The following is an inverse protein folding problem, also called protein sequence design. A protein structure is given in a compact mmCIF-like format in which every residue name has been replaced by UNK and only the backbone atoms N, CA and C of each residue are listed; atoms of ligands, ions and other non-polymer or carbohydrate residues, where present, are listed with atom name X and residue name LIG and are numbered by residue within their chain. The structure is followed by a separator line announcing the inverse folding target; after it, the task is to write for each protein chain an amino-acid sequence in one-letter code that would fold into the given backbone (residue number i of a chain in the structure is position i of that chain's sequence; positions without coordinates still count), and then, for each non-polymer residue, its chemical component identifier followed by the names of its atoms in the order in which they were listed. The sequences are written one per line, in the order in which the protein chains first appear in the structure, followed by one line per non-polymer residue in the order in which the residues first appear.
data_IF_967434055735
#
_entry.id   IF_967434055735
#
_cell.length_a   1.000
_cell.length_b   1.000
_cell.length_c   1.000
_cell.angle_alpha   90.00
_cell.angle_beta   90.00
_cell.angle_gamma   90.00
#
_symmetry.space_group_name_H-M   'P 1'
#
loop_
_entity.id
_entity.type
_entity.pdbx_description
1 polymer ?
#
# COMPACT_ATOMS: atom_id res chain seq x y z
N UNK A 1 0.90 -10.86 5.04
CA UNK A 1 0.67 -9.02 4.99
C UNK A 1 0.97 -8.37 6.54
N UNK A 2 2.13 -7.69 6.52
CA UNK A 2 2.25 -6.80 8.06
C UNK A 2 1.55 -5.33 7.72
N UNK A 3 0.51 -4.84 8.88
CA UNK A 3 0.66 -3.18 8.49
C UNK A 3 1.09 -2.60 9.57
N UNK A 4 1.46 -1.55 9.35
CA UNK A 4 2.61 -0.74 10.37
C UNK A 4 1.74 1.20 9.80
N UNK A 5 2.11 1.62 10.77
CA UNK A 5 1.07 2.90 10.98
C UNK A 5 2.31 3.89 11.76
N UNK A 6 2.55 4.98 10.63
CA UNK A 6 3.37 5.97 11.35
C UNK A 6 2.60 7.62 11.58
N UNK A 7 2.91 8.14 12.81
CA UNK A 7 2.37 9.61 12.73
C UNK A 7 3.37 10.47 12.08
N UNK A 8 3.41 11.30 11.43
CA UNK A 8 4.35 12.49 11.25
C UNK A 8 4.03 13.74 11.02
N UNK A 9 3.91 14.51 11.70
CA UNK A 9 2.81 15.78 11.37
C UNK A 9 1.47 15.70 11.25
N UNK A 10 0.71 16.59 11.06
CA UNK A 10 -0.81 16.19 10.54
C UNK A 10 -1.67 15.34 9.63
N UNK A 11 -0.57 14.48 9.42
CA UNK A 11 -0.59 13.65 7.98
C UNK A 11 -0.40 11.72 8.93
N UNK A 12 -1.04 11.06 9.02
CA UNK A 12 -1.21 9.35 9.31
C UNK A 12 -0.72 8.33 7.60
N UNK A 13 0.63 7.98 8.33
CA UNK A 13 0.97 7.05 7.15
C UNK A 13 0.82 5.18 7.70
N UNK A 14 0.43 4.83 6.21
CA UNK A 14 -0.30 3.50 6.98
C UNK A 14 0.34 2.52 5.99
N UNK A 15 1.38 2.02 6.40
CA UNK A 15 2.28 1.01 5.15
C UNK A 15 1.70 -0.65 5.29
N UNK A 16 1.25 -1.16 4.06
CA UNK A 16 1.15 -2.08 3.64
C UNK A 16 2.52 -2.97 3.54
N UNK A 17 2.72 -4.04 3.99
CA UNK A 17 3.93 -5.01 3.85
C UNK A 17 3.22 -6.12 3.30
N UNK A 18 3.66 -6.53 2.21
CA UNK A 18 3.85 -7.60 1.00
C UNK A 18 5.14 -8.42 0.74
N UNK A 19 5.13 -9.97 0.51
CA UNK A 19 6.28 -10.18 0.17
C UNK A 19 5.98 -10.73 -0.90
N UNK A 20 6.85 -10.96 -1.82
CA UNK A 20 7.06 -11.42 -3.51
C UNK A 20 7.23 -12.66 -3.34
N UNK A 21 6.12 -13.29 -4.03
CA UNK A 21 5.79 -14.86 -3.96
C UNK A 21 6.02 -15.39 -5.33
N UNK A 22 6.02 -14.48 -6.33
CA UNK A 22 6.44 -14.98 -7.74
C UNK A 22 8.31 -15.39 -7.79
N UNK A 23 8.16 -16.60 -7.89
CA UNK A 23 9.56 -17.14 -8.51
C UNK A 23 10.36 -16.25 -9.16
N UNK A 24 11.94 -15.87 -8.47
CA UNK A 24 12.42 -15.56 -9.46
C UNK A 24 13.77 -14.69 -8.49
N UNK A 25 14.82 -14.13 -8.90
CA UNK A 25 15.49 -13.17 -8.36
C UNK A 25 14.78 -12.35 -7.02
N UNK A 26 13.96 -11.79 -6.57
CA UNK A 26 12.97 -11.29 -6.07
C UNK A 26 12.12 -12.14 -5.11
N UNK A 27 11.87 -13.27 -4.99
CA UNK A 27 11.19 -13.72 -4.48
C UNK A 27 11.81 -13.68 -3.04
N UNK A 28 10.53 -13.66 -1.83
CA UNK A 28 10.68 -13.31 -0.59
C UNK A 28 11.06 -11.81 -0.26
N UNK A 29 11.58 -11.27 -1.50
CA UNK A 29 11.82 -9.88 -1.00
C UNK A 29 10.51 -8.89 -0.02
N UNK A 30 10.80 -8.23 0.79
CA UNK A 30 8.92 -7.53 1.16
C UNK A 30 9.07 -5.80 0.81
N UNK A 31 8.76 -5.75 0.20
CA UNK A 31 7.95 -4.89 -0.34
C UNK A 31 6.79 -4.24 0.54
N UNK A 32 6.90 -1.91 0.49
CA UNK A 32 5.68 -1.83 1.29
C UNK A 32 4.80 -0.58 0.43
N UNK A 33 3.18 -0.99 0.59
CA UNK A 33 2.61 0.21 -0.17
C UNK A 33 2.08 0.91 1.12
N UNK A 34 2.69 2.47 0.81
CA UNK A 34 2.77 3.40 1.35
C UNK A 34 1.39 4.48 1.54
N UNK A 35 0.49 4.41 1.80
CA UNK A 35 -0.83 5.22 2.14
C UNK A 35 -0.90 6.53 3.35
N UNK A 36 -1.49 7.63 2.63
CA UNK A 36 -1.47 8.41 3.04
C UNK A 36 -2.52 8.14 3.19
N UNK A 37 -3.41 8.45 5.13
CA UNK A 37 -4.13 9.14 5.56
C UNK A 37 -4.45 10.50 6.37
N UNK A 38 -5.50 10.59 6.24
CA UNK A 38 -5.93 12.21 6.97
C UNK A 38 -5.72 11.96 8.32
N UNK A 39 -5.48 12.91 9.00
CA UNK A 39 -5.92 13.32 10.28
C UNK A 39 -6.81 12.65 11.35
N UNK A 40 -7.59 13.09 10.48
CA UNK A 40 -9.00 13.24 10.82
C UNK A 40 -9.75 11.77 10.56
N UNK A 41 -9.11 10.75 10.05
CA UNK A 41 -9.01 9.43 10.15
C UNK A 41 -10.29 9.43 8.97
N UNK A 42 -10.84 10.37 8.15
CA UNK A 42 -11.42 10.00 7.14
C UNK A 42 -10.88 9.38 5.52
N UNK A 43 -11.54 8.01 5.50
CA UNK A 43 -11.03 7.53 4.23
C UNK A 43 -11.63 7.84 2.87
N UNK A 44 -11.11 9.09 1.53
CA UNK A 44 -11.60 8.98 1.09
C UNK A 44 -11.83 8.15 0.05
N UNK A 45 -12.64 8.16 -1.23
CA UNK A 45 -12.77 7.41 -2.30
C UNK A 45 -11.18 7.70 -2.93
N UNK A 46 -10.89 8.91 -2.98
CA UNK A 46 -9.30 9.12 -3.98
C UNK A 46 -8.31 8.86 -2.93
N UNK A 47 -8.51 8.18 -1.91
CA UNK A 47 -7.47 8.04 -1.11
C UNK A 47 -6.47 6.40 -2.12
N UNK A 48 -5.03 6.24 -1.57
CA UNK A 48 -4.39 5.41 -2.36
C UNK A 48 -5.49 4.27 -1.39
N UNK A 49 -5.13 4.27 -0.31
CA UNK A 49 -5.62 2.91 0.69
C UNK A 49 -7.03 2.56 0.42
N UNK A 50 -8.16 3.27 0.13
CA UNK A 50 -9.57 3.39 -0.41
C UNK A 50 -9.49 2.15 -1.58
N UNK A 51 -8.66 2.72 -2.56
CA UNK A 51 -8.76 1.84 -3.79
C UNK A 51 -7.99 0.61 -3.99
N UNK A 52 -7.08 0.10 -3.05
CA UNK A 52 -6.36 -0.86 -2.50
C UNK A 52 -7.27 -1.61 -1.94
N UNK A 53 -7.93 -1.28 -1.21
CA UNK A 53 -8.94 -1.69 -0.05
C UNK A 53 -10.13 -2.38 -0.87
N UNK A 54 -10.23 -2.28 -1.83
CA UNK A 54 -11.44 -1.96 -2.88
C UNK A 54 -10.81 -3.37 -3.94
N UNK A 55 -9.69 -2.78 -4.11
CA UNK A 55 -9.48 -4.64 -4.76
C UNK A 55 -9.28 -5.38 -3.97
N UNK A 56 -8.51 -5.45 -2.87
CA UNK A 56 -8.59 -6.70 -1.78
C UNK A 56 -9.49 -7.16 -1.05
N UNK A 57 -11.15 -6.49 -1.47
CA UNK A 57 -12.12 -6.52 -0.94
C UNK A 57 -13.18 -7.15 -1.71
N UNK A 58 -12.65 -6.98 -3.13
CA UNK A 58 -13.70 -7.30 -4.38
C UNK A 58 -14.59 -6.51 -4.99
N UNK A 59 -15.08 -5.41 -3.62
CA UNK A 59 -16.21 -4.85 -3.55
C UNK A 59 -16.28 -3.49 -2.64
N UNK A 60 -17.10 -2.71 -3.10
CA UNK A 60 -17.24 -1.36 -2.09
C UNK A 60 -17.61 -1.59 -0.68
N UNK A 61 -16.66 -0.81 0.23
CA UNK A 61 -17.23 -0.89 1.88
C UNK A 61 -18.53 -0.19 2.03
N UNK A 62 -19.41 -0.94 2.77
CA UNK A 62 -20.69 -0.27 3.36
C UNK A 62 -20.13 1.25 3.97
N UNK A 63 -21.72 1.58 4.63
CA UNK A 63 -21.44 3.42 4.93
C UNK A 63 -20.73 2.90 6.27
N UNK A 64 -20.50 1.71 6.97
CA UNK A 64 -20.17 1.40 8.40
C UNK A 64 -18.43 1.00 8.18
N UNK A 65 -18.15 0.02 6.89
CA UNK A 65 -16.81 -0.22 6.82
C UNK A 65 -15.78 1.06 6.39
N UNK A 66 -16.80 2.04 5.70
CA UNK A 66 -15.93 3.00 5.40
C UNK A 66 -15.74 3.83 6.38
N UNK A 67 -16.34 3.91 7.44
CA UNK A 67 -15.31 4.57 8.56
C UNK A 67 -14.72 3.56 9.41
N UNK A 68 -14.22 2.17 9.10
CA UNK A 68 -13.49 1.59 9.77
C UNK A 68 -13.05 0.57 8.98
N UNK A 69 -11.91 0.77 7.54
CA UNK A 69 -11.30 0.14 6.76
C UNK A 69 -10.48 -0.87 7.28
N UNK A 70 -10.61 -1.80 7.85
CA UNK A 70 -9.87 -2.58 8.29
C UNK A 70 -8.39 -2.91 7.34
N UNK A 71 -7.31 -3.31 7.77
CA UNK A 71 -6.43 -4.27 6.89
C UNK A 71 -6.38 -5.60 6.89
N UNK A 72 -7.43 -6.27 7.36
CA UNK A 72 -7.46 -7.62 7.64
C UNK A 72 -7.77 -7.96 6.25
N UNK A 73 -8.39 -6.88 5.53
CA UNK A 73 -9.06 -7.12 4.08
C UNK A 73 -7.73 -7.75 2.83
N UNK A 74 -6.58 -7.23 3.35
CA UNK A 74 -5.40 -7.50 2.48
C UNK A 74 -4.32 -8.82 2.74
N UNK A 75 -4.89 -9.60 4.44
CA UNK A 75 -4.47 -10.92 4.92
C UNK A 75 -4.44 -12.10 4.44
N UNK A 76 -3.77 -12.96 4.06
CA UNK A 76 -3.88 -14.17 2.98
C UNK A 76 -4.33 -14.04 1.86
N UNK A 77 -3.74 -13.05 1.57
CA UNK A 77 -4.49 -12.93 -0.34
C UNK A 77 -3.17 -12.52 -1.19
N UNK A 78 -3.32 -13.05 -1.91
CA UNK A 78 -2.43 -12.63 -3.40
C UNK A 78 -2.95 -11.78 -4.47
N UNK A 79 -2.10 -10.69 -4.78
CA UNK A 79 -2.27 -9.65 -5.90
C UNK A 79 -1.16 -10.03 -6.89
N UNK A 80 -1.71 -9.31 -7.70
CA UNK A 80 -0.69 -8.79 -9.09
C UNK A 80 -0.44 -7.33 -8.12
N UNK A 81 0.80 -6.59 -8.29
CA UNK A 81 1.13 -5.20 -7.70
C UNK A 81 2.00 -4.56 -8.77
N UNK A 82 2.05 -3.24 -9.21
CA UNK A 82 2.55 -2.57 -9.42
C UNK A 82 3.43 -1.79 -8.65
N UNK A 83 4.90 -2.15 -8.74
CA UNK A 83 6.18 -2.25 -8.47
C UNK A 83 6.70 -0.61 -9.01
N UNK A 84 7.16 -0.13 -8.07
CA UNK A 84 8.13 1.28 -8.72
C UNK A 84 9.21 1.90 -7.66
N UNK A 85 10.50 2.31 -8.55
CA UNK A 85 11.72 2.77 -7.56
C UNK A 85 11.14 4.04 -7.62
N UNK A 86 11.49 4.45 -6.20
CA UNK A 86 11.71 5.92 -5.53
C UNK A 86 13.43 5.93 -6.30
N UNK A 87 13.32 6.83 -7.10
CA UNK A 87 14.97 7.37 -7.63
C UNK A 87 14.69 9.24 -8.05
N UNK A 88 13.64 9.77 -7.31
CA UNK A 88 13.42 10.93 -6.86
C UNK A 88 13.11 11.60 -5.53
N UNK A 89 13.35 12.48 -5.06
CA UNK A 89 13.29 13.17 -3.52
C UNK A 89 12.05 13.91 -4.24
N UNK A 90 11.35 14.30 -2.69
CA UNK A 90 9.79 15.06 -2.63
C UNK A 90 10.30 16.86 -3.54
N UNK A 91 11.57 17.26 -3.69
CA UNK A 91 11.92 18.19 -4.87
C UNK A 91 12.00 17.93 -5.91
N UNK A 92 12.15 16.48 -6.42
CA UNK A 92 11.95 16.22 -7.51
C UNK A 92 13.48 16.19 -8.33
N UNK A 93 14.13 15.97 -7.26
CA UNK A 93 15.55 16.14 -7.29
C UNK A 93 16.05 14.28 -7.32
N UNK A 94 17.09 13.82 -8.04
CA UNK A 94 17.64 12.53 -7.88
C UNK A 94 17.57 12.50 -6.98
N UNK A 95 17.93 11.26 -6.43
CA UNK A 95 18.91 10.34 -5.58
C UNK A 95 19.75 9.67 -5.44
N UNK A 96 21.01 9.82 -4.65
CA UNK A 96 22.10 8.81 -5.03
C UNK A 96 21.66 7.56 -4.84
N UNK A 97 22.46 6.42 -5.99
CA UNK A 97 21.63 4.89 -5.94
C UNK A 97 21.65 4.53 -4.64
N UNK A 98 22.24 4.75 -3.42
CA UNK A 98 22.12 4.08 -2.39
C UNK A 98 20.51 4.23 -1.56
N UNK A 99 20.69 5.36 -1.73
CA UNK A 99 18.80 5.91 -1.36
C UNK A 99 17.92 5.84 -2.08
N UNK A 100 17.86 4.95 -3.11
CA UNK A 100 16.90 4.50 -4.10
C UNK A 100 16.21 3.59 -3.81
N UNK A 101 15.01 3.32 -3.26
CA UNK A 101 14.04 1.87 -2.86
C UNK A 101 13.26 2.18 -3.87
N UNK A 102 12.69 0.57 -3.80
CA UNK A 102 11.43 0.09 -4.53
C UNK A 102 10.45 -0.22 -3.38
N UNK A 103 9.06 0.65 -3.93
CA UNK A 103 7.58 -0.28 -3.19
C UNK A 103 6.81 0.01 -4.18
N UNK A 104 5.48 -0.86 -3.55
CA UNK A 104 4.34 -1.15 -4.37
C UNK A 104 4.04 0.81 -4.60
N UNK A 105 3.56 0.66 -5.77
CA UNK A 105 2.53 2.14 -6.21
C UNK A 105 1.24 1.56 -6.18
N UNK A 106 0.82 0.27 -6.37
CA UNK A 106 -0.62 0.01 -6.15
C UNK A 106 -0.94 -1.65 -6.50
N UNK A 107 -1.84 -1.85 -6.05
CA UNK A 107 -2.64 -3.34 -6.41
C UNK A 107 -3.48 -2.97 -7.87
N UNK A 108 -3.11 -4.31 -8.37
CA UNK A 108 -3.47 -3.89 -9.88
C UNK A 108 -4.99 -5.07 -9.64
N UNK A 109 -5.21 -6.09 -9.34
CA UNK A 109 -5.82 -7.15 -9.41
C UNK A 109 -5.27 -8.13 -7.88
N UNK A 110 -6.34 -8.75 -7.21
CA UNK A 110 -6.64 -9.94 -6.61
C UNK A 110 -6.42 -11.26 -7.30
N UNK A 111 -5.42 -12.38 -6.78
CA UNK A 111 -5.36 -13.06 -7.90
C UNK A 111 -5.80 -14.21 -7.28
N UNK A 112 -6.89 -14.43 -5.87
CA UNK A 112 -7.08 -15.92 -5.71
C UNK A 112 -6.10 -16.48 -5.41
N UNK A 113 -6.16 -17.61 -4.55
CA UNK A 113 -7.42 -18.52 -4.25
C UNK A 113 -8.31 -18.16 -3.99
#
# INVERSE_FOLDING_TARGET
MRAEKRSQWKCQKLFLWFQIETPGESQGTRLFLPCNLKSDGKISTRTKYYRNWVIAAGRRPDRVEKKRMSTRVFEGKLFLARVGTVIKDQKNLPLPYELQYSKIEGLLKRLTD
#
